data_IF_334056632234
#
_entry.id   IF_334056632234
#
_cell.length_a   1.000
_cell.length_b   1.000
_cell.length_c   1.000
_cell.angle_alpha   90.00
_cell.angle_beta   90.00
_cell.angle_gamma   90.00
#
_symmetry.space_group_name_H-M   'P 1'
#
loop_
_entity.id
_entity.type
_entity.pdbx_description
1 polymer ?
#
# COMPACT_ATOMS: atom_id res chain seq x y z
N UNK A 1 68.06 28.05 -44.29
CA UNK A 1 66.29 28.36 -43.99
C UNK A 1 65.69 27.46 -44.51
N UNK A 2 65.26 26.32 -43.75
CA UNK A 2 63.93 26.11 -44.06
C UNK A 2 63.03 25.69 -43.31
N UNK A 3 61.92 26.07 -43.82
CA UNK A 3 60.35 26.49 -43.55
C UNK A 3 59.53 25.55 -42.59
N UNK A 4 59.09 25.64 -41.16
CA UNK A 4 58.40 24.97 -40.45
C UNK A 4 57.08 25.61 -39.89
N UNK A 5 56.57 25.47 -40.78
CA UNK A 5 55.22 25.48 -40.71
C UNK A 5 53.29 24.96 -40.80
N UNK A 6 53.36 23.83 -41.07
CA UNK A 6 52.66 22.78 -41.60
C UNK A 6 51.97 22.59 -40.05
N UNK A 7 52.68 22.36 -39.05
CA UNK A 7 51.85 21.28 -37.99
C UNK A 7 51.00 22.40 -37.18
N UNK A 8 50.87 23.82 -37.47
CA UNK A 8 49.67 24.50 -36.45
C UNK A 8 48.39 24.11 -36.77
N UNK A 9 47.89 23.89 -37.92
CA UNK A 9 46.35 23.98 -38.31
C UNK A 9 45.80 22.82 -38.32
N UNK A 10 46.26 21.35 -37.64
CA UNK A 10 45.60 20.20 -37.30
C UNK A 10 45.35 20.08 -35.89
N UNK A 11 45.89 20.66 -35.28
CA UNK A 11 45.41 20.67 -33.75
C UNK A 11 44.46 21.76 -33.40
N UNK A 12 44.29 22.87 -34.17
CA UNK A 12 43.03 23.51 -34.17
C UNK A 12 41.31 23.10 -34.44
N UNK A 13 41.73 22.15 -35.80
CA UNK A 13 40.42 21.24 -36.05
C UNK A 13 40.02 19.89 -35.48
N UNK A 14 40.88 19.57 -34.65
CA UNK A 14 41.14 18.22 -33.91
C UNK A 14 40.25 18.96 -32.39
N UNK A 15 40.75 20.29 -32.17
CA UNK A 15 39.96 20.43 -31.18
C UNK A 15 38.53 21.20 -31.31
N UNK A 16 38.18 21.82 -32.30
CA UNK A 16 37.13 22.06 -32.60
C UNK A 16 36.39 20.78 -32.88
N UNK A 17 36.51 19.66 -33.13
CA UNK A 17 35.35 18.48 -33.57
C UNK A 17 35.43 17.88 -32.09
N UNK A 18 36.30 17.76 -31.27
CA UNK A 18 35.47 17.55 -29.82
C UNK A 18 34.57 18.49 -29.28
N UNK A 19 33.64 18.46 -29.94
CA UNK A 19 32.29 18.72 -29.34
C UNK A 19 32.31 18.29 -28.06
N UNK A 20 32.34 18.97 -27.32
CA UNK A 20 32.04 18.30 -25.84
C UNK A 20 31.65 17.08 -25.34
N UNK A 21 32.29 16.47 -25.13
CA UNK A 21 32.26 14.58 -24.86
C UNK A 21 30.54 14.44 -23.64
N UNK A 22 30.97 15.62 -22.41
CA UNK A 22 29.60 15.87 -21.73
C UNK A 22 28.52 16.31 -22.24
N UNK A 23 28.53 17.60 -23.45
CA UNK A 23 27.49 18.10 -23.73
C UNK A 23 27.15 16.76 -25.00
N UNK A 24 27.91 16.00 -25.10
CA UNK A 24 26.80 15.02 -26.01
C UNK A 24 26.49 14.07 -25.10
N UNK A 25 26.97 13.33 -23.98
CA UNK A 25 26.35 12.62 -23.30
C UNK A 25 25.00 13.15 -22.18
N UNK A 26 24.98 14.31 -21.79
CA UNK A 26 24.50 15.08 -21.27
C UNK A 26 23.01 14.91 -22.02
N UNK A 27 22.77 15.29 -23.51
CA UNK A 27 22.06 15.25 -24.57
C UNK A 27 21.39 14.12 -24.50
N UNK A 28 21.97 12.99 -24.86
CA UNK A 28 21.75 11.70 -24.94
C UNK A 28 21.01 11.15 -23.99
N UNK A 29 21.24 11.19 -22.31
CA UNK A 29 20.58 11.14 -21.21
C UNK A 29 19.52 11.70 -21.03
N UNK A 30 19.39 12.86 -21.68
CA UNK A 30 17.91 14.08 -22.30
C UNK A 30 16.78 13.20 -22.85
N UNK A 31 17.48 12.84 -23.94
CA UNK A 31 16.65 11.86 -24.90
C UNK A 31 16.53 10.78 -24.39
N UNK A 32 17.14 9.87 -23.61
CA UNK A 32 16.26 8.18 -23.39
C UNK A 32 15.44 8.79 -22.28
N UNK A 33 15.76 9.94 -21.21
CA UNK A 33 14.86 10.44 -20.29
C UNK A 33 13.47 10.36 -20.66
N UNK A 34 13.55 11.41 -22.12
CA UNK A 34 11.98 12.31 -22.63
C UNK A 34 11.84 10.56 -23.54
N UNK A 35 12.20 10.01 -24.09
CA UNK A 35 11.61 8.57 -24.70
C UNK A 35 11.36 7.55 -23.47
N UNK A 36 11.87 7.40 -22.50
CA UNK A 36 11.02 6.65 -21.29
C UNK A 36 10.06 7.61 -20.92
N UNK A 37 9.93 9.01 -20.60
CA UNK A 37 8.87 9.26 -20.22
C UNK A 37 7.65 8.95 -21.10
N UNK A 38 7.81 8.87 -22.50
CA UNK A 38 6.97 8.86 -23.63
C UNK A 38 6.82 7.59 -23.66
N UNK A 39 7.95 6.45 -23.45
CA UNK A 39 6.87 5.22 -23.24
C UNK A 39 5.98 4.85 -22.50
N UNK A 40 6.36 5.65 -21.20
CA UNK A 40 5.05 4.93 -20.41
C UNK A 40 3.81 5.70 -19.99
N UNK A 41 3.76 6.90 -20.94
CA UNK A 41 2.83 8.15 -21.01
C UNK A 41 2.06 7.21 -22.49
N UNK A 42 2.55 6.89 -23.30
CA UNK A 42 1.85 6.08 -24.01
C UNK A 42 1.32 4.53 -24.11
N UNK A 43 1.54 3.99 -22.95
CA UNK A 43 0.84 2.60 -22.08
C UNK A 43 2.19 1.54 -22.63
N UNK A 44 3.90 1.80 -23.30
CA UNK A 44 4.62 0.67 -23.74
C UNK A 44 4.97 -0.08 -22.34
N UNK A 45 5.11 0.47 -20.86
CA UNK A 45 5.89 0.34 -20.34
C UNK A 45 4.63 -0.01 -19.56
N UNK A 46 4.47 -1.31 -19.25
CA UNK A 46 3.22 -1.62 -17.55
C UNK A 46 3.93 -1.03 -16.51
N UNK A 47 3.32 -0.81 -15.50
CA UNK A 47 3.98 -0.44 -14.10
C UNK A 47 4.11 -2.08 -13.67
N UNK A 48 5.57 -1.56 -13.10
CA UNK A 48 5.62 -3.02 -12.14
C UNK A 48 4.68 -2.93 -10.62
N UNK A 49 4.27 -4.40 -10.04
CA UNK A 49 3.40 -4.01 -8.70
C UNK A 49 5.03 -4.10 -8.08
N UNK A 50 6.51 -3.98 -7.99
CA UNK A 50 7.21 -4.07 -6.77
C UNK A 50 7.39 -5.17 -7.01
N UNK A 51 9.14 -5.93 -6.63
CA UNK A 51 9.55 -7.07 -6.17
C UNK A 51 9.80 -7.71 -4.70
N UNK A 52 9.68 -6.36 -3.77
CA UNK A 52 9.68 -6.92 -2.47
C UNK A 52 8.58 -6.34 -1.31
N UNK A 53 8.40 -6.68 -0.34
CA UNK A 53 7.02 -5.49 0.45
C UNK A 53 7.11 -4.11 0.31
N UNK A 54 8.39 -3.41 0.90
CA UNK A 54 8.18 -2.58 0.99
C UNK A 54 8.21 -1.39 -0.21
N UNK A 55 8.68 -2.48 -1.73
CA UNK A 55 8.54 -1.42 -2.83
C UNK A 55 6.54 -1.51 -3.19
N UNK A 56 6.39 -2.68 -2.72
CA UNK A 56 4.90 -2.90 -3.10
C UNK A 56 3.64 -1.61 -2.18
N UNK A 57 4.37 -1.63 -1.15
CA UNK A 57 3.78 -0.61 -0.24
C UNK A 57 3.65 0.81 -0.61
N UNK A 58 5.47 0.66 -0.48
CA UNK A 58 5.62 2.45 -1.71
C UNK A 58 4.58 2.37 -2.84
N UNK A 59 4.67 1.54 -3.67
CA UNK A 59 3.98 1.68 -5.37
C UNK A 59 2.86 1.84 -4.99
N UNK A 60 1.94 1.12 -3.94
CA UNK A 60 0.40 1.57 -3.64
C UNK A 60 0.36 2.83 -2.70
N UNK A 61 0.99 3.24 -2.01
CA UNK A 61 0.98 4.82 -1.51
C UNK A 61 1.01 5.61 -2.35
N UNK A 62 2.39 5.38 -3.33
CA UNK A 62 2.48 6.30 -4.45
C UNK A 62 1.07 6.91 -5.36
N UNK A 63 0.75 5.67 -5.90
CA UNK A 63 -0.78 5.47 -6.11
C UNK A 63 -1.79 6.62 -5.96
N UNK A 64 -2.24 5.65 -4.32
CA UNK A 64 -3.28 6.73 -3.87
C UNK A 64 -2.54 8.02 -3.50
N UNK A 65 -1.70 8.89 -3.33
CA UNK A 65 -1.51 9.98 -2.90
C UNK A 65 -1.43 10.78 -3.66
N UNK A 66 -0.78 10.39 -4.78
CA UNK A 66 -0.65 11.12 -6.32
C UNK A 66 -1.72 11.25 -7.47
N UNK A 67 -2.53 10.16 -7.09
CA UNK A 67 -4.00 10.30 -7.72
C UNK A 67 -5.08 11.53 -7.64
N UNK A 68 -5.12 11.43 -9.03
CA UNK A 68 -5.87 12.75 -9.06
C UNK A 68 -7.86 13.23 -9.14
N UNK A 69 -8.37 11.46 -9.25
CA UNK A 69 -9.45 11.41 -9.24
C UNK A 69 -9.76 11.36 -7.73
N UNK A 70 -11.71 11.58 -7.93
CA UNK A 70 -12.58 11.08 -7.23
C UNK A 70 -12.31 9.73 -6.58
N UNK A 71 -12.57 9.61 -4.99
CA UNK A 71 -11.89 8.73 -4.31
C UNK A 71 -13.46 7.96 -3.65
N UNK A 72 -14.41 7.42 -3.63
CA UNK A 72 -15.60 6.66 -3.78
C UNK A 72 -15.01 6.21 -1.75
N UNK A 73 -14.09 5.04 -1.42
CA UNK A 73 -13.56 4.61 -0.72
C UNK A 73 -11.96 4.34 -0.71
N UNK A 74 -11.50 4.45 0.79
CA UNK A 74 -10.12 4.09 0.97
C UNK A 74 -10.04 2.85 1.82
N UNK A 75 -9.63 2.01 1.80
CA UNK A 75 -9.28 1.15 2.69
C UNK A 75 -8.04 1.49 3.83
N UNK A 76 -7.70 1.56 4.97
CA UNK A 76 -6.73 1.48 5.78
C UNK A 76 -5.80 0.46 6.57
N UNK A 77 -4.99 -0.29 6.77
CA UNK A 77 -5.00 -1.49 8.02
C UNK A 77 -3.87 -1.77 7.46
N UNK A 78 -3.71 -2.95 7.67
CA UNK A 78 -2.40 -3.97 8.08
C UNK A 78 -2.19 -4.96 6.54
N UNK A 79 -1.61 -5.90 6.84
CA UNK A 79 -1.62 -7.11 5.64
C UNK A 79 -2.84 -7.95 5.67
N UNK A 80 -4.12 -7.74 6.48
CA UNK A 80 -5.32 -8.47 6.71
C UNK A 80 -6.25 -8.21 5.84
N UNK A 81 -6.02 -6.31 5.91
CA UNK A 81 -6.59 -5.73 4.72
C UNK A 81 -6.20 -5.52 3.64
N UNK A 82 -4.69 -5.47 3.45
CA UNK A 82 -4.21 -5.26 2.61
C UNK A 82 -4.44 -6.86 1.38
N UNK A 83 -5.52 -7.81 1.48
CA UNK A 83 -5.43 -8.99 1.18
C UNK A 83 -7.08 -8.97 0.72
N UNK A 84 -7.68 -7.85 0.65
CA UNK A 84 -9.34 -7.66 0.56
C UNK A 84 -8.62 -6.72 -0.95
N UNK A 85 -8.50 -7.14 -2.23
CA UNK A 85 -8.23 -6.35 -3.48
C UNK A 85 -9.61 -5.25 -3.76
N UNK A 86 -9.09 -4.03 -4.31
CA UNK A 86 -9.81 -2.93 -4.55
C UNK A 86 -11.10 -3.40 -5.73
N UNK A 87 -10.50 -4.25 -6.33
CA UNK A 87 -11.62 -4.51 -7.48
C UNK A 87 -12.58 -5.45 -6.94
N UNK A 88 -12.51 -6.13 -6.11
CA UNK A 88 -13.46 -6.82 -5.35
C UNK A 88 -14.74 -6.05 -5.13
N UNK A 89 -14.39 -5.13 -4.50
CA UNK A 89 -15.35 -3.92 -3.97
C UNK A 89 -16.11 -2.90 -5.29
N UNK A 90 -14.79 -1.89 -6.11
CA UNK A 90 -15.44 -1.13 -6.79
C UNK A 90 -14.07 -0.40 -7.76
N UNK A 91 -14.48 0.09 -8.44
CA UNK A 91 -13.40 0.99 -9.52
C UNK A 91 -12.81 1.75 -8.80
N UNK A 92 -13.06 3.29 -7.75
CA UNK A 92 -13.03 4.26 -7.08
C UNK A 92 -12.52 4.23 -6.08
N UNK A 93 -12.04 2.92 -5.49
CA UNK A 93 -11.93 2.30 -4.49
C UNK A 93 -10.07 1.88 -4.06
N UNK A 94 -9.63 2.67 -3.27
CA UNK A 94 -7.91 2.30 -2.86
C UNK A 94 -7.83 1.47 -1.66
N UNK A 95 -7.26 0.69 -2.25
CA UNK A 95 -7.01 -0.73 -0.76
C UNK A 95 -5.57 0.13 -0.45
N UNK A 96 -5.03 1.27 0.65
CA UNK A 96 -4.08 0.90 1.08
C UNK A 96 -3.33 0.99 2.62
N UNK A 97 -4.17 -0.39 2.67
CA UNK A 97 -3.41 -1.22 3.90
C UNK A 97 -2.27 -1.63 3.56
N UNK A 98 -1.54 -2.01 4.14
CA UNK A 98 0.46 -2.23 4.29
C UNK A 98 0.86 -3.48 4.76
N UNK A 99 0.74 -4.30 4.17
CA UNK A 99 1.31 -5.39 4.27
C UNK A 99 2.71 -5.40 5.62
N UNK A 100 2.26 -6.02 6.62
CA UNK A 100 3.10 -5.80 8.10
C UNK A 100 3.56 -3.87 8.05
N UNK A 101 2.46 -3.58 7.67
CA UNK A 101 2.79 -1.53 8.19
C UNK A 101 1.13 -1.43 9.30
N UNK A 102 1.21 -0.49 9.34
CA UNK A 102 -0.25 0.21 10.60
C UNK A 102 -0.58 1.04 10.07
N UNK A 103 -2.34 0.77 10.30
CA UNK A 103 -3.33 1.79 10.07
C UNK A 103 -3.29 3.26 10.50
N UNK A 104 -2.25 3.35 11.27
CA UNK A 104 -1.97 4.78 11.48
C UNK A 104 -1.35 5.82 10.36
N UNK A 105 -0.35 4.98 9.69
CA UNK A 105 0.64 5.66 8.60
C UNK A 105 -0.84 5.58 7.10
N UNK A 106 -1.13 4.88 6.87
CA UNK A 106 -2.54 4.42 6.23
C UNK A 106 -3.43 6.11 6.17
N UNK A 107 -3.79 6.26 7.95
CA UNK A 107 -4.57 7.74 8.12
C UNK A 107 -3.73 8.53 7.95
N UNK A 108 -2.34 8.76 8.29
CA UNK A 108 -1.77 10.24 7.91
C UNK A 108 -1.66 10.41 6.73
N UNK A 109 -1.62 9.54 5.66
CA UNK A 109 -1.47 9.57 4.08
C UNK A 109 -3.21 10.29 3.85
N UNK A 110 -3.95 9.67 4.06
CA UNK A 110 -5.58 9.92 4.25
C UNK A 110 -5.94 11.47 4.48
N UNK A 111 -4.63 11.80 5.69
CA UNK A 111 -5.28 13.26 5.93
C UNK A 111 -4.36 13.94 5.36
N UNK A 112 -3.13 14.05 5.08
CA UNK A 112 -2.29 14.68 4.08
C UNK A 112 -2.52 15.08 2.76
N UNK A 113 -3.51 13.69 2.31
CA UNK A 113 -4.17 13.64 0.68
C UNK A 113 -4.85 15.10 0.66
N UNK A 114 -5.05 15.65 -0.15
CA UNK A 114 -6.05 16.77 -0.65
C UNK A 114 -7.72 16.33 -0.76
N UNK A 115 -7.56 15.82 -1.88
CA UNK A 115 -9.16 14.62 -2.15
C UNK A 115 -8.88 13.38 -1.15
N UNK A 116 -10.38 13.70 -0.26
CA UNK A 116 -10.42 12.68 0.78
C UNK A 116 -11.73 12.05 -0.04
N UNK A 117 -11.43 10.95 0.31
CA UNK A 117 -12.49 9.30 0.04
C UNK A 117 -13.96 9.70 0.52
N UNK A 118 -15.11 9.65 -0.28
CA UNK A 118 -16.54 9.69 0.71
C UNK A 118 -16.47 8.46 1.68
N UNK A 119 -15.91 7.36 1.69
CA UNK A 119 -16.22 6.60 2.85
C UNK A 119 -14.33 6.09 2.94
N UNK A 120 -13.86 6.25 4.34
CA UNK A 120 -12.91 5.83 5.25
C UNK A 120 -13.08 4.85 6.09
N UNK A 121 -12.82 3.48 5.56
CA UNK A 121 -12.68 1.87 6.19
C UNK A 121 -11.70 1.72 6.77
N UNK A 122 -11.57 1.84 8.63
CA UNK A 122 -10.40 1.96 9.13
C UNK A 122 -10.22 0.69 9.74
N UNK A 123 -9.34 -0.44 9.43
CA UNK A 123 -8.51 -1.73 10.48
C UNK A 123 -8.52 -1.23 12.07
N UNK A 124 -8.97 -1.51 13.08
CA UNK A 124 -8.71 -1.35 13.97
C UNK A 124 -8.30 -2.85 14.75
N UNK A 125 -7.21 -3.55 15.10
CA UNK A 125 -7.13 -4.61 15.33
C UNK A 125 -5.97 -4.72 16.31
N UNK A 126 -4.66 -5.93 16.26
CA UNK A 126 -3.60 -5.98 16.66
C UNK A 126 -2.75 -4.93 16.22
N UNK A 127 -2.92 -4.49 14.92
CA UNK A 127 -2.27 -3.65 14.24
C UNK A 127 -2.34 -2.11 15.14
N UNK A 128 -3.29 -2.02 15.96
CA UNK A 128 -3.73 -0.64 16.65
C UNK A 128 -2.30 -0.12 17.51
N UNK A 129 -1.30 -0.92 18.11
CA UNK A 129 0.18 -1.27 18.36
C UNK A 129 0.84 -0.23 18.09
N UNK A 130 0.95 -0.58 16.65
CA UNK A 130 2.16 0.20 15.44
C UNK A 130 1.98 1.54 15.30
N UNK A 131 2.99 2.20 15.64
CA UNK A 131 3.26 3.48 14.91
C UNK A 131 3.34 3.78 13.47
N UNK A 132 3.22 5.07 13.20
CA UNK A 132 3.57 5.82 11.85
C UNK A 132 4.95 5.34 11.64
N UNK A 133 4.88 5.12 10.79
CA UNK A 133 6.37 5.02 9.26
C UNK A 133 6.07 6.50 8.62
N UNK A 134 7.39 6.68 9.67
CA UNK A 134 7.86 8.18 9.20
C UNK A 134 8.81 8.09 8.12
N UNK A 135 9.09 7.56 8.08
CA UNK A 135 10.18 7.45 6.90
C UNK A 135 9.54 6.70 5.47
N UNK A 136 8.34 6.27 5.51
CA UNK A 136 7.42 6.60 4.14
C UNK A 136 6.74 7.37 4.19
N UNK A 137 6.48 8.32 5.28
CA UNK A 137 6.04 9.66 4.90
C UNK A 137 6.81 10.79 4.26
N UNK A 138 7.82 10.69 5.14
CA UNK A 138 8.35 11.55 4.42
C UNK A 138 9.06 11.83 3.12
N UNK A 139 9.26 10.55 2.71
CA UNK A 139 9.31 9.61 1.46
C UNK A 139 8.30 10.17 0.67
N UNK A 140 7.38 9.77 0.99
CA UNK A 140 6.20 10.28 -0.02
C UNK A 140 5.37 11.95 -0.22
N UNK A 141 5.97 12.52 0.63
CA UNK A 141 5.66 13.97 0.81
C UNK A 141 6.49 15.19 1.14
N UNK A 142 8.15 14.63 0.84
CA UNK A 142 9.26 15.24 0.35
C UNK A 142 8.90 16.53 -1.30
N UNK A 143 8.59 17.76 -0.75
CA UNK A 143 8.45 18.60 -1.40
C UNK A 143 8.90 18.35 -2.62
N UNK A 144 9.91 18.37 -3.24
CA UNK A 144 10.56 17.59 -4.70
C UNK A 144 10.53 17.18 -5.18
N UNK A 145 10.76 15.76 -4.39
CA UNK A 145 9.85 14.39 -4.69
C UNK A 145 8.74 14.38 -5.16
N UNK A 146 7.93 14.41 -4.55
CA UNK A 146 6.54 14.88 -4.23
C UNK A 146 6.04 15.86 -5.66
N UNK A 147 6.76 16.57 -5.85
CA UNK A 147 6.27 17.73 -7.33
C UNK A 147 6.82 16.86 -8.65
N UNK A 148 7.78 15.91 -8.14
CA UNK A 148 8.57 15.16 -9.65
C UNK A 148 7.09 14.13 -9.70
N UNK A 149 6.97 13.55 -8.65
CA UNK A 149 6.18 12.66 -9.11
C UNK A 149 4.82 11.83 -9.28
N UNK A 150 4.08 13.74 -8.85
CA UNK A 150 3.09 14.08 -9.09
C UNK A 150 3.00 14.23 -10.65
N UNK A 151 3.61 14.36 -11.49
CA UNK A 151 3.86 15.25 -12.57
C UNK A 151 4.55 14.49 -13.77
N UNK A 152 5.40 13.41 -13.27
CA UNK A 152 6.10 12.66 -14.41
C UNK A 152 6.25 11.07 -13.84
N UNK A 153 5.42 10.40 -14.40
CA UNK A 153 5.46 9.01 -13.79
C UNK A 153 6.84 8.32 -13.84
N UNK A 154 7.70 8.45 -14.37
CA UNK A 154 9.36 8.22 -14.72
C UNK A 154 9.88 8.24 -13.05
N UNK A 155 9.39 8.68 -12.13
CA UNK A 155 9.52 9.11 -10.85
C UNK A 155 9.31 8.41 -10.03
N UNK A 156 8.01 7.49 -10.34
CA UNK A 156 7.45 6.66 -9.86
C UNK A 156 7.77 5.56 -9.49
N UNK A 157 8.03 4.84 -8.42
CA UNK A 157 8.77 3.40 -7.94
C UNK A 157 7.98 2.39 -8.42
N UNK A 158 6.92 2.34 -9.30
CA UNK A 158 6.01 1.52 -9.82
C UNK A 158 7.11 1.57 -11.67
N UNK A 159 7.72 2.85 -11.47
CA UNK A 159 8.16 2.80 -13.50
C UNK A 159 10.14 2.80 -13.17
N UNK A 160 10.37 1.95 -12.07
CA UNK A 160 11.59 2.04 -11.90
C UNK A 160 12.26 0.92 -12.75
N UNK A 161 13.11 0.98 -13.80
CA UNK A 161 13.56 0.13 -14.91
C UNK A 161 13.68 -0.98 -14.19
N UNK A 162 14.28 -1.44 -13.39
CA UNK A 162 14.67 -2.75 -12.86
C UNK A 162 13.39 -3.56 -12.69
N UNK A 163 12.54 -2.91 -11.74
CA UNK A 163 11.49 -3.49 -11.23
C UNK A 163 10.26 -3.48 -12.46
N UNK A 164 10.26 -2.98 -13.28
CA UNK A 164 9.55 -3.02 -14.23
C UNK A 164 9.99 -4.52 -15.60
N UNK A 165 11.48 -4.67 -15.60
CA UNK A 165 12.40 -5.54 -16.21
C UNK A 165 11.93 -7.22 -15.63
N UNK A 166 12.00 -7.21 -13.92
CA UNK A 166 12.11 -8.44 -13.62
C UNK A 166 10.16 -8.73 -13.42
N UNK A 167 9.46 -7.72 -13.56
CA UNK A 167 8.16 -7.91 -13.53
C UNK A 167 7.79 -8.42 -14.52
N UNK A 168 8.23 -8.33 -16.34
CA UNK A 168 7.98 -8.29 -17.41
C UNK A 168 8.09 -9.72 -17.45
N UNK A 169 9.72 -10.38 -17.03
CA UNK A 169 9.97 -11.96 -16.48
C UNK A 169 9.62 -12.87 -16.05
N UNK A 170 8.75 -12.31 -14.95
CA UNK A 170 8.01 -12.76 -14.20
C UNK A 170 6.63 -13.44 -14.65
N UNK A 171 6.11 -12.14 -15.43
CA UNK A 171 4.58 -12.68 -15.96
C UNK A 171 4.98 -13.77 -17.10
N UNK A 172 6.51 -13.49 -17.50
CA UNK A 172 6.73 -14.72 -19.46
C UNK A 172 6.43 -15.58 -18.52
N UNK A 173 6.94 -16.13 -17.70
CA UNK A 173 7.11 -17.41 -17.08
C UNK A 173 6.16 -17.61 -16.15
N UNK A 174 4.73 -17.11 -16.04
CA UNK A 174 4.02 -17.60 -16.10
C UNK A 174 3.56 -18.28 -14.50
N UNK A 175 4.23 -17.24 -13.92
CA UNK A 175 3.98 -17.85 -12.05
C UNK A 175 2.71 -18.00 -11.44
N UNK A 176 1.91 -19.29 -11.71
CA UNK A 176 0.41 -18.91 -10.96
C UNK A 176 0.13 -18.94 -9.51
N UNK A 177 -0.29 -17.68 -9.27
CA UNK A 177 -0.40 -17.74 -7.73
C UNK A 177 -1.61 -18.53 -6.99
N UNK A 178 -2.10 -18.82 -7.73
CA UNK A 178 -3.54 -19.44 -7.39
C UNK A 178 -3.37 -21.02 -6.80
N UNK A 179 -2.64 -21.45 -7.64
CA UNK A 179 -2.02 -23.02 -7.29
C UNK A 179 -1.07 -23.44 -6.32
N UNK A 180 -0.47 -22.35 -5.63
CA UNK A 180 -0.27 -21.84 -4.41
C UNK A 180 -0.75 -21.87 -3.13
N UNK A 181 -1.94 -21.09 -3.56
CA UNK A 181 -2.87 -21.01 -2.30
C UNK A 181 -3.65 -22.51 -1.75
N UNK A 182 -4.14 -22.85 -2.71
CA UNK A 182 -4.90 -24.55 -2.82
C UNK A 182 -3.71 -25.46 -2.16
N UNK A 183 -2.45 -24.91 -2.73
CA UNK A 183 -1.31 -26.42 -2.01
C UNK A 183 -1.56 -26.00 -0.51
N UNK A 184 -1.62 -24.67 -0.12
CA UNK A 184 -1.42 -24.27 1.42
C UNK A 184 -2.23 -24.74 2.51
N UNK A 185 -4.17 -24.21 1.70
CA UNK A 185 -5.00 -25.04 2.34
C UNK A 185 -4.90 -26.14 2.98
N UNK A 186 -4.55 -27.26 1.89
CA UNK A 186 -4.52 -28.74 2.43
C UNK A 186 -3.16 -29.36 2.58
N UNK A 187 -2.49 -28.16 3.01
CA UNK A 187 -1.27 -28.73 3.74
C UNK A 187 -0.79 -28.54 5.38
N UNK A 188 -0.20 -29.68 5.75
CA UNK A 188 0.05 -29.81 7.35
C UNK A 188 0.70 -28.26 7.78
N UNK A 189 1.40 -27.93 6.91
CA UNK A 189 1.62 -26.53 7.05
C UNK A 189 1.17 -25.45 7.51
N UNK A 190 -0.49 -25.55 6.82
CA UNK A 190 -1.73 -24.49 7.22
C UNK A 190 -2.16 -25.08 8.92
N UNK A 191 -2.39 -26.01 8.94
CA UNK A 191 -2.33 -26.52 10.76
C UNK A 191 -1.59 -26.35 11.72
N UNK A 192 -0.24 -25.95 11.27
CA UNK A 192 1.13 -25.79 12.06
C UNK A 192 0.99 -24.43 11.91
N UNK A 193 0.34 -23.35 11.11
CA UNK A 193 0.54 -22.34 11.57
C UNK A 193 -0.70 -21.62 12.02
N UNK A 194 -1.74 -21.95 12.12
CA UNK A 194 -3.22 -21.80 13.05
C UNK A 194 -3.14 -22.20 14.22
N UNK A 195 -2.15 -23.67 14.88
CA UNK A 195 -2.02 -24.00 16.03
C UNK A 195 -0.78 -22.92 16.85
N UNK A 196 0.86 -22.18 15.87
CA UNK A 196 1.25 -21.64 16.42
C UNK A 196 0.54 -19.90 17.18
N UNK A 197 -0.49 -19.55 15.57
CA UNK A 197 -1.36 -18.62 15.89
C UNK A 197 -2.05 -18.88 16.83
N UNK A 198 -3.54 -20.02 17.39
CA UNK A 198 -3.77 -19.94 18.30
C UNK A 198 -3.23 -19.75 19.83
N UNK A 199 -1.66 -20.58 19.85
CA UNK A 199 -1.01 -20.56 20.85
C UNK A 199 -0.58 -19.50 21.30
N UNK A 200 -0.10 -18.22 20.44
CA UNK A 200 0.28 -17.03 21.24
C UNK A 200 -0.89 -16.16 21.21
N UNK A 201 -2.32 -16.65 20.46
CA UNK A 201 -3.25 -15.46 21.16
C UNK A 201 -3.75 -16.33 22.13
N UNK A 202 -3.64 -16.73 22.77
CA UNK A 202 -3.98 -17.32 24.23
C UNK A 202 -3.52 -16.84 25.38
N UNK A 203 -2.10 -16.64 24.93
CA UNK A 203 -1.49 -15.85 25.95
C UNK A 203 -2.10 -14.08 26.69
N UNK A 204 -2.79 -14.01 25.95
CA UNK A 204 -2.95 -12.73 26.46
C UNK A 204 -2.63 -11.38 26.20
N UNK A 205 -3.10 -10.30 26.78
CA UNK A 205 -2.08 -8.83 26.17
C UNK A 205 -1.12 -8.79 27.89
N UNK A 206 -0.14 -8.47 27.25
CA UNK A 206 1.01 -8.21 28.55
C UNK A 206 0.60 -6.39 29.11
N UNK A 207 1.12 -6.47 30.15
CA UNK A 207 0.21 -5.11 30.89
C UNK A 207 0.98 -3.38 29.63
N UNK A 208 2.51 -4.21 28.74
CA UNK A 208 3.03 -3.00 28.31
C UNK A 208 2.49 -3.04 27.50
N UNK A 209 2.09 -4.13 26.27
CA UNK A 209 0.98 -4.06 25.12
C UNK A 209 0.10 -3.67 25.26
N UNK A 210 -1.03 -3.51 26.47
CA UNK A 210 -1.89 -2.78 27.03
C UNK A 210 -1.97 -1.17 26.60
N UNK A 211 -0.99 -1.10 27.71
CA UNK A 211 -0.38 0.54 27.98
C UNK A 211 0.03 1.67 26.40
N UNK A 212 0.44 0.66 25.80
CA UNK A 212 0.97 0.88 23.75
C UNK A 212 -0.46 1.23 23.55
N UNK A 213 -1.12 0.11 23.53
CA UNK A 213 -2.48 -0.13 22.14
C UNK A 213 -3.30 1.35 23.44
N UNK A 214 -3.01 1.97 24.61
CA UNK A 214 -3.59 3.17 25.33
C UNK A 214 -3.31 4.40 24.61
N UNK A 215 -1.76 4.34 24.47
CA UNK A 215 -1.08 5.02 23.71
C UNK A 215 -1.28 6.05 22.28
N UNK A 216 -1.50 4.31 21.62
CA UNK A 216 -1.65 4.26 19.87
C UNK A 216 -2.91 4.83 19.43
N UNK A 217 -4.17 4.40 20.43
CA UNK A 217 -5.59 4.75 20.47
C UNK A 217 -5.90 5.85 20.48
N UNK A 218 -5.25 7.01 21.39
CA UNK A 218 -4.89 8.32 21.51
C UNK A 218 -4.91 9.56 20.18
N UNK A 219 -3.83 8.64 19.54
CA UNK A 219 -3.03 9.60 18.24
C UNK A 219 -4.06 9.05 16.84
N UNK A 220 -4.73 7.99 16.90
CA UNK A 220 -5.54 7.30 15.94
C UNK A 220 -7.04 7.99 16.08
N UNK A 221 -7.25 8.72 17.55
CA UNK A 221 -8.50 9.27 17.46
C UNK A 221 -8.31 10.89 17.04
N UNK A 222 -6.81 11.59 17.61
CA UNK A 222 -6.97 12.96 16.68
C UNK A 222 -6.56 12.52 15.26
N UNK A 223 -6.20 11.58 14.85
CA UNK A 223 -5.75 11.38 13.15
C UNK A 223 -7.75 11.03 12.45
N UNK A 224 -8.81 10.83 13.81
CA UNK A 224 -9.89 10.43 12.87
C UNK A 224 -10.81 11.36 12.70
N UNK A 225 -10.64 12.46 14.38
CA UNK A 225 -10.74 13.62 14.10
C UNK A 225 -10.68 14.78 12.91
N UNK A 226 -9.30 14.36 12.77
CA UNK A 226 -8.70 15.38 11.92
C UNK A 226 -9.04 15.27 10.37
N UNK A 227 -9.73 13.81 9.83
CA UNK A 227 -10.06 13.94 8.91
C UNK A 227 -11.66 13.86 8.88
N UNK A 228 -12.56 13.47 9.49
CA UNK A 228 -13.76 13.38 10.27
C UNK A 228 -14.55 15.02 9.40
N UNK A 229 -13.70 15.85 9.94
CA UNK A 229 -14.58 17.18 9.73
C UNK A 229 -14.01 17.56 8.08
N UNK A 230 -14.15 16.61 7.29
CA UNK A 230 -13.98 16.94 5.83
C UNK A 230 -14.36 15.76 4.97
N UNK A 231 -16.10 15.93 5.12
CA UNK A 231 -17.30 14.96 4.76
C UNK A 231 -17.07 13.57 4.42
N UNK A 232 -15.61 13.00 4.84
CA UNK A 232 -15.71 11.77 4.87
C UNK A 232 -16.23 11.31 6.19
N UNK A 233 -17.22 10.06 5.72
CA UNK A 233 -17.69 8.89 6.90
C UNK A 233 -16.49 7.98 6.90
N UNK A 234 -16.35 8.33 8.36
CA UNK A 234 -15.35 6.96 8.86
C UNK A 234 -16.22 5.54 9.43
N UNK A 235 -15.36 4.76 8.93
CA UNK A 235 -16.09 3.58 9.16
C UNK A 235 -14.97 2.47 9.83
N UNK A 236 -15.00 2.08 11.11
CA UNK A 236 -14.11 1.30 11.92
C UNK A 236 -14.39 -0.05 11.86
N UNK A 237 -13.99 -1.14 11.09
CA UNK A 237 -13.76 -2.45 10.87
C UNK A 237 -13.15 -3.29 11.44
N UNK A 238 -12.72 -4.69 11.77
CA UNK A 238 -12.03 -5.85 11.82
C UNK A 238 -12.28 -6.62 10.73
N UNK A 239 -11.23 -6.87 9.85
CA UNK A 239 -11.39 -7.88 8.92
C UNK A 239 -11.60 -9.56 9.71
N UNK A 240 -12.88 -10.45 8.93
CA UNK A 240 -12.70 -11.75 9.64
C UNK A 240 -11.74 -12.38 9.49
N UNK A 241 -11.37 -13.32 10.30
CA UNK A 241 -11.01 -14.31 10.70
C UNK A 241 -10.79 -15.67 10.78
N UNK A 242 -10.67 -16.80 11.31
CA UNK A 242 -10.60 -17.75 11.40
C UNK A 242 -11.68 -18.07 12.65
N UNK A 243 -13.20 -18.87 13.32
CA UNK A 243 -13.86 -18.63 14.05
C UNK A 243 -12.63 -19.06 15.36
N UNK A 244 -11.99 -20.26 15.16
CA UNK A 244 -11.04 -20.79 16.24
C UNK A 244 -10.05 -19.21 17.09
N UNK A 245 -10.03 -18.90 16.27
CA UNK A 245 -8.99 -17.93 17.08
C UNK A 245 -9.85 -16.39 17.58
N UNK A 246 -10.76 -15.95 17.01
CA UNK A 246 -12.03 -15.40 17.92
C UNK A 246 -12.12 -15.41 19.19
N UNK A 247 -12.29 -16.70 19.84
CA UNK A 247 -12.61 -16.93 21.53
C UNK A 247 -11.06 -16.88 21.95
N UNK A 248 -9.86 -16.46 21.60
CA UNK A 248 -8.46 -16.56 22.24
C UNK A 248 -8.56 -15.20 23.71
N UNK A 249 -7.76 -15.59 24.59
CA UNK A 249 -7.91 -14.00 25.10
C UNK A 249 -7.32 -13.27 24.99
N UNK A 250 -6.15 -13.23 24.20
CA UNK A 250 -5.59 -11.60 23.53
C UNK A 250 -6.56 -11.21 22.88
N UNK A 251 -7.65 -11.81 21.68
CA UNK A 251 -8.69 -11.12 20.93
C UNK A 251 -10.03 -10.72 21.95
N UNK A 252 -10.71 -11.17 22.65
CA UNK A 252 -11.30 -10.53 23.54
C UNK A 252 -11.12 -10.12 24.44
N UNK A 253 -9.16 -9.61 24.66
CA UNK A 253 -8.87 -8.54 25.32
C UNK A 253 -8.60 -7.13 24.71
N UNK A 254 -8.22 -7.63 23.70
CA UNK A 254 -8.05 -6.56 22.62
C UNK A 254 -9.80 -5.78 22.01
N UNK A 255 -10.81 -7.06 21.65
CA UNK A 255 -12.12 -6.06 21.62
C UNK A 255 -12.34 -5.41 22.96
N UNK A 256 -12.20 -5.98 24.26
CA UNK A 256 -12.84 -5.05 24.62
C UNK A 256 -12.07 -3.47 25.11
N UNK A 257 -10.83 -3.49 25.25
CA UNK A 257 -9.75 -2.44 24.60
C UNK A 257 -10.45 -1.17 23.42
N UNK A 258 -10.73 -1.91 22.54
CA UNK A 258 -11.35 -1.27 21.38
C UNK A 258 -12.46 -0.62 21.81
N UNK A 259 -13.38 -1.67 22.37
CA UNK A 259 -15.07 -0.97 22.86
C UNK A 259 -14.67 0.24 23.98
N UNK A 260 -13.65 0.14 24.24
CA UNK A 260 -13.48 0.97 25.64
C UNK A 260 -12.92 2.41 24.69
N UNK A 261 -11.99 2.31 24.20
CA UNK A 261 -11.44 3.15 22.96
C UNK A 261 -12.23 4.29 22.39
N UNK A 262 -13.10 3.17 21.68
CA UNK A 262 -13.86 3.46 20.10
C UNK A 262 -15.19 2.51 20.23
N UNK A 263 -16.21 3.08 21.49
CA UNK A 263 -17.27 2.86 21.39
C UNK A 263 -18.29 3.07 20.08
N UNK A 264 -19.42 2.09 20.24
CA UNK A 264 -20.16 2.09 18.93
C UNK A 264 -21.01 3.19 18.95
N UNK A 265 -21.43 3.94 20.00
CA UNK A 265 -21.95 5.21 20.24
C UNK A 265 -21.68 6.44 19.55
N UNK A 266 -20.38 6.29 19.52
CA UNK A 266 -19.39 7.49 19.38
C UNK A 266 -18.45 6.82 17.68
N UNK A 267 -18.21 5.82 17.47
CA UNK A 267 -18.34 5.44 16.20
C UNK A 267 -18.49 4.74 15.29
N UNK A 268 -18.89 5.02 14.40
CA UNK A 268 -19.48 3.83 13.68
C UNK A 268 -18.52 2.42 13.36
N UNK A 269 -19.15 1.22 13.24
CA UNK A 269 -18.34 0.29 12.75
C UNK A 269 -19.23 -1.03 11.99
N UNK A 270 -18.34 -1.61 10.90
CA UNK A 270 -18.94 -2.23 10.48
C UNK A 270 -19.15 -3.64 10.59
N UNK A 271 -20.05 -4.55 10.97
CA UNK A 271 -20.39 -5.42 11.56
C UNK A 271 -20.03 -6.81 10.33
N UNK A 272 -19.68 -7.54 10.62
CA UNK A 272 -18.87 -8.57 9.54
C UNK A 272 -20.30 -9.40 9.66
N UNK A 273 -20.52 -10.52 8.65
CA UNK A 273 -21.58 -11.76 8.19
C UNK A 273 -20.91 -12.66 8.98
N UNK A 274 -22.07 -13.35 9.74
CA UNK A 274 -21.96 -14.59 10.00
C UNK A 274 -21.57 -15.49 9.22
N UNK A 275 -20.26 -15.79 8.74
CA UNK A 275 -19.92 -16.65 8.20
C UNK A 275 -18.84 -17.72 8.62
N UNK A 276 -18.57 -18.57 8.62
CA UNK A 276 -17.06 -19.52 8.43
C UNK A 276 -15.80 -19.45 7.52
N UNK A 277 -15.57 -18.17 7.87
CA UNK A 277 -14.22 -17.69 7.15
C UNK A 277 -12.80 -18.60 6.91
N UNK A 278 -12.51 -18.32 5.55
CA UNK A 278 -11.36 -19.45 5.84
C UNK A 278 -9.87 -18.63 5.69
N UNK A 279 -8.97 -19.01 6.15
CA UNK A 279 -7.87 -18.10 6.00
C UNK A 279 -6.62 -19.16 5.35
N UNK A 280 -5.45 -18.98 4.91
CA UNK A 280 -4.14 -19.66 4.90
C UNK A 280 -3.69 -19.55 6.12
N UNK A 281 -3.59 -19.04 6.86
CA UNK A 281 -2.39 -19.16 8.46
C UNK A 281 -3.52 -18.20 9.40
N UNK A 282 -4.75 -18.44 9.26
CA UNK A 282 -5.35 -18.18 10.85
C UNK A 282 -5.55 -17.09 10.31
N UNK A 283 -5.34 -15.86 9.72
CA UNK A 283 -5.24 -14.11 10.10
C UNK A 283 -5.67 -13.46 8.21
N UNK A 284 -5.37 -14.27 7.38
CA UNK A 284 -4.94 -13.81 6.65
C UNK A 284 -6.36 -14.42 5.23
N UNK A 285 -7.33 -14.28 4.58
CA UNK A 285 -8.11 -14.56 4.19
C UNK A 285 -7.87 -15.18 2.99
N UNK A 286 -8.50 -16.45 2.45
CA UNK A 286 -8.30 -16.97 1.04
C UNK A 286 -9.02 -15.99 -0.33
N UNK A 287 -8.13 -16.17 -1.19
CA UNK A 287 -8.61 -15.15 -2.36
C UNK A 287 -9.64 -15.22 -2.51
N UNK A 288 -10.62 -16.21 -2.61
CA UNK A 288 -11.77 -16.85 -2.46
C UNK A 288 -12.87 -16.06 -1.49
N UNK A 289 -12.76 -16.01 0.06
CA UNK A 289 -13.47 -15.32 0.79
C UNK A 289 -12.61 -14.15 0.94
N UNK A 290 -11.81 -13.64 0.60
CA UNK A 290 -11.39 -12.27 0.05
C UNK A 290 -12.26 -11.35 -0.85
N UNK A 291 -12.89 -12.16 -1.51
CA UNK A 291 -13.49 -12.11 -2.74
C UNK A 291 -14.91 -11.44 -2.07
N UNK A 292 -15.40 -12.46 -1.56
CA UNK A 292 -17.03 -12.99 -1.10
C UNK A 292 -17.11 -11.45 0.26
N UNK A 293 -15.68 -11.31 1.10
CA UNK A 293 -15.77 -9.89 1.57
C UNK A 293 -15.76 -8.78 0.60
N UNK A 294 -14.78 -8.84 -0.08
CA UNK A 294 -14.57 -7.38 -0.83
C UNK A 294 -16.33 -6.69 -0.88
N UNK A 295 -16.91 -7.98 -2.31
CA UNK A 295 -18.51 -7.88 -2.57
C UNK A 295 -18.78 -7.51 -1.11
N UNK A 296 -19.33 -8.15 0.13
CA UNK A 296 -19.89 -7.48 0.75
C UNK A 296 -19.40 -5.97 1.41
N UNK A 297 -18.63 -5.54 1.55
CA UNK A 297 -18.08 -4.36 1.51
C UNK A 297 -18.69 -2.83 1.14
N UNK A 298 -18.77 -3.40 -0.51
CA UNK A 298 -19.42 -2.76 -1.65
C UNK A 298 -20.78 -2.85 -1.23
N UNK A 299 -21.73 -4.18 -1.16
CA UNK A 299 -22.99 -3.92 -0.82
C UNK A 299 -23.59 -2.78 0.72
N UNK A 300 -22.50 -2.95 1.68
CA UNK A 300 -22.76 -2.13 2.93
C UNK A 300 -22.54 -0.57 2.64
N UNK A 301 -21.21 -0.42 1.76
CA UNK A 301 -21.20 1.08 2.24
C UNK A 301 -20.62 1.73 0.70
N UNK A 302 -21.14 1.14 -0.15
CA UNK A 302 -21.15 1.82 -1.80
C UNK A 302 -23.10 1.69 -2.66
N UNK A 303 -23.35 0.31 -1.99
CA UNK A 303 -24.69 0.40 -2.99
C UNK A 303 -25.50 1.33 -2.31
N UNK A 304 -25.59 1.52 -1.08
CA UNK A 304 -26.69 2.73 -0.17
C UNK A 304 -26.21 4.62 -0.70
N UNK A 305 -24.98 4.90 -1.27
CA UNK A 305 -24.74 5.98 -1.16
C UNK A 305 -25.31 6.52 -2.61
N UNK A 306 -25.62 5.52 -4.16
CA UNK A 306 -25.87 6.11 -4.75
C UNK A 306 -27.49 6.96 -5.09
N UNK A 307 -27.81 7.14 -3.91
CA UNK A 307 -28.91 8.06 -4.28
C UNK A 307 -29.48 9.48 -3.77
#
# INVERSE_FOLDING_TARGET
>A
MRLSTSNFNVKRMVAAAKGNFVSRSLLIALLAIVLYQVMISSNVISPSEGINLQQMNNIKMQRYAYEKSDIDMALVGSSITAKIRSEYIGDKVYNIALRGGSTQTGLEIVRQKKAKPKVLLVELNDTISRPVDQELIGSLYNPFLYMLRANFSMFKQEYRPVGVFLYNLTRLVGWKRESREQNILNSPLRKMLLQRQKEKLTLGLSPEQKELITEQANIIKEQLEGIGSYQTRVVLFNPPGESSLEETLQKREMQLLLDDWFPSDRFEWLVNPEKDWTTTDGVHLTINDAKVYGAYLRSQLLDGVSG
#
